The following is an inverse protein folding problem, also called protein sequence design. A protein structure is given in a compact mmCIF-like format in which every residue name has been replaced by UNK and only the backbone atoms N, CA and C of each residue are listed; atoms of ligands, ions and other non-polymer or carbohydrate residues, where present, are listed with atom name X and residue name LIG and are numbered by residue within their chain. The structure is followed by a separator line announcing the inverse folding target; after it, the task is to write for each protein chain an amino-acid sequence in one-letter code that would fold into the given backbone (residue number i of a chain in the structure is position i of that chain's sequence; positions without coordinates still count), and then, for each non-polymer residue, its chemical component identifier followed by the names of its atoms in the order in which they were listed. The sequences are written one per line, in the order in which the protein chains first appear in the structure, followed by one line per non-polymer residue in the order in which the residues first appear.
data_IF_205162639153
#
_entry.id   IF_205162639153
#
_cell.length_a   1.000
_cell.length_b   1.000
_cell.length_c   1.000
_cell.angle_alpha   90.00
_cell.angle_beta   90.00
_cell.angle_gamma   90.00
#
_symmetry.space_group_name_H-M   'P 1'
#
loop_
_entity.id
_entity.type
_entity.pdbx_description
1 polymer ?
#
# COMPACT_ATOMS: atom_id res chain seq x y z
N UNK A 1 -24.13 7.83 38.10
CA UNK A 1 -22.90 7.33 38.16
C UNK A 1 -22.05 8.53 37.72
N UNK A 2 -20.86 9.21 37.90
CA UNK A 2 -20.34 10.08 37.24
C UNK A 2 -19.28 9.43 36.75
N UNK A 3 -18.70 9.56 35.34
CA UNK A 3 -17.99 8.75 34.16
C UNK A 3 -16.55 9.33 34.81
N UNK A 4 -16.55 10.38 34.93
CA UNK A 4 -15.02 11.21 35.44
C UNK A 4 -14.67 10.09 36.90
N UNK A 5 -15.48 9.44 37.61
CA UNK A 5 -14.72 8.39 38.47
C UNK A 5 -14.77 7.33 38.27
N UNK A 6 -14.69 6.80 37.21
CA UNK A 6 -14.02 5.52 36.35
C UNK A 6 -12.68 5.76 36.56
N UNK A 7 -11.95 4.79 36.61
CA UNK A 7 -10.68 4.11 36.78
C UNK A 7 -9.65 4.65 35.30
N UNK A 8 -8.51 5.50 35.13
CA UNK A 8 -8.11 5.67 33.82
C UNK A 8 -7.67 4.98 33.11
N UNK A 9 -7.56 4.03 33.16
CA UNK A 9 -7.24 2.79 32.48
C UNK A 9 -8.59 2.03 31.54
N UNK A 10 -9.72 1.98 32.40
CA UNK A 10 -10.98 1.78 31.92
C UNK A 10 -11.78 2.42 31.08
N UNK A 11 -10.88 3.55 31.18
CA UNK A 11 -11.43 5.13 30.51
C UNK A 11 -10.96 5.28 29.16
N UNK A 12 -9.74 5.07 29.11
CA UNK A 12 -8.76 4.94 27.89
C UNK A 12 -9.05 3.09 27.59
N UNK A 13 -9.51 2.54 27.77
CA UNK A 13 -10.06 1.03 27.35
C UNK A 13 -11.31 1.17 26.61
N UNK A 14 -11.87 2.41 26.82
CA UNK A 14 -13.39 2.87 26.56
C UNK A 14 -13.01 3.90 25.14
N UNK A 15 -12.66 4.61 25.17
CA UNK A 15 -12.33 5.44 24.51
C UNK A 15 -11.04 4.79 23.19
N UNK A 16 -10.22 3.89 23.11
CA UNK A 16 -9.66 3.07 22.19
C UNK A 16 -10.48 2.00 21.69
N UNK A 17 -12.08 1.96 21.91
CA UNK A 17 -13.23 1.76 20.35
C UNK A 17 -13.43 2.36 20.09
N UNK A 18 -13.28 3.85 20.28
CA UNK A 18 -14.06 5.09 20.02
C UNK A 18 -13.20 5.58 18.15
N UNK A 19 -14.27 5.15 17.16
CA UNK A 19 -13.67 5.86 15.99
C UNK A 19 -12.86 7.70 16.04
N UNK A 20 -11.52 7.86 15.39
CA UNK A 20 -10.69 8.48 15.49
C UNK A 20 -10.78 10.10 15.28
N UNK A 21 -12.19 10.01 14.33
CA UNK A 21 -12.73 10.93 14.41
C UNK A 21 -13.36 11.56 15.26
N UNK A 22 -14.48 10.92 16.22
CA UNK A 22 -15.34 11.14 16.98
C UNK A 22 -14.24 11.35 18.45
N UNK A 23 -13.23 10.69 18.85
CA UNK A 23 -12.32 10.79 19.60
C UNK A 23 -11.52 12.28 19.71
N UNK A 24 -11.69 13.03 18.02
CA UNK A 24 -10.96 13.99 17.54
C UNK A 24 -12.44 15.31 18.03
N UNK A 25 -13.39 15.03 17.13
CA UNK A 25 -14.38 15.78 17.21
C UNK A 25 -15.38 15.54 18.35
N UNK A 26 -15.59 14.78 18.74
CA UNK A 26 -16.74 14.60 20.34
C UNK A 26 -16.12 14.51 21.24
N UNK A 27 -15.53 13.51 21.64
CA UNK A 27 -14.84 13.71 22.86
C UNK A 27 -13.41 14.61 23.72
N UNK A 28 -12.79 14.86 22.57
CA UNK A 28 -11.94 16.33 22.72
C UNK A 28 -12.98 17.36 23.15
N UNK A 29 -14.44 17.64 22.92
CA UNK A 29 -14.93 18.88 23.22
C UNK A 29 -15.77 18.48 24.88
N UNK A 30 -15.36 17.37 25.13
CA UNK A 30 -16.80 16.93 26.54
C UNK A 30 -16.33 17.74 27.61
N UNK A 31 -14.90 17.86 28.48
CA UNK A 31 -14.13 18.53 29.27
C UNK A 31 -12.57 18.33 29.42
N UNK A 32 -11.94 19.30 29.81
CA UNK A 32 -10.67 19.35 29.83
C UNK A 32 -9.83 17.94 30.16
N UNK A 33 -10.51 17.44 30.64
CA UNK A 33 -9.68 15.76 31.39
C UNK A 33 -10.12 15.02 29.74
N UNK A 34 -11.05 14.90 29.30
CA UNK A 34 -11.35 14.09 28.36
C UNK A 34 -10.47 14.59 26.53
N UNK A 35 -10.44 15.93 26.71
CA UNK A 35 -9.49 16.60 25.90
C UNK A 35 -8.14 15.86 25.83
N UNK A 36 -7.69 15.89 27.21
CA UNK A 36 -6.37 15.45 27.41
C UNK A 36 -6.17 14.09 27.28
N UNK A 37 -6.87 13.31 27.43
CA UNK A 37 -7.47 11.81 27.20
C UNK A 37 -7.20 11.30 25.26
N UNK A 38 -8.20 12.53 24.69
CA UNK A 38 -8.31 12.02 23.41
C UNK A 38 -6.86 12.08 22.73
N UNK A 39 -6.00 12.91 23.19
CA UNK A 39 -4.72 13.24 22.71
C UNK A 39 -3.22 11.92 23.14
N UNK A 40 -4.13 10.63 23.71
CA UNK A 40 -3.33 9.63 24.06
C UNK A 40 -2.52 9.00 22.92
N UNK A 41 -0.82 8.95 23.23
CA UNK A 41 -0.11 8.36 21.73
C UNK A 41 -1.12 7.20 21.44
N UNK A 42 -1.48 6.39 22.25
CA UNK A 42 -1.96 4.99 21.81
C UNK A 42 -3.00 4.91 20.97
N UNK A 43 -3.89 5.88 20.91
CA UNK A 43 -4.99 6.21 19.67
C UNK A 43 -4.76 6.53 18.77
N UNK A 44 -3.41 7.24 18.44
CA UNK A 44 -2.81 7.91 17.13
C UNK A 44 -1.93 6.83 16.68
N UNK A 45 -1.85 5.61 17.05
CA UNK A 45 -0.39 5.15 16.25
C UNK A 45 -0.74 4.66 14.43
N UNK A 46 -2.06 4.95 14.29
CA UNK A 46 -2.47 4.69 12.98
C UNK A 46 -3.12 5.88 12.72
N UNK A 47 -3.19 6.78 11.86
CA UNK A 47 -3.75 7.86 11.27
C UNK A 47 -4.22 8.02 9.59
N UNK A 48 -5.65 8.39 9.55
CA UNK A 48 -6.09 8.63 8.45
C UNK A 48 -6.76 9.69 7.97
N UNK A 49 -6.07 10.71 7.02
CA UNK A 49 -6.44 11.96 6.74
C UNK A 49 -7.55 11.63 5.61
N UNK A 50 -7.79 11.10 5.21
CA UNK A 50 -9.28 10.52 4.67
C UNK A 50 -10.59 10.59 5.22
N UNK A 51 -10.43 10.07 6.28
CA UNK A 51 -11.51 9.98 7.29
C UNK A 51 -12.20 11.35 7.68
N UNK A 52 -11.03 12.33 7.90
CA UNK A 52 -10.80 14.28 8.10
C UNK A 52 -11.74 14.62 6.86
N UNK A 53 -11.52 14.32 5.45
CA UNK A 53 -12.15 14.58 4.01
C UNK A 53 -13.02 14.58 3.83
N UNK A 54 -13.93 13.50 4.21
CA UNK A 54 -15.56 13.26 4.23
C UNK A 54 -16.07 14.56 4.56
N UNK A 55 -15.82 15.43 5.56
CA UNK A 55 -16.72 16.05 5.96
C UNK A 55 -16.99 17.64 4.93
N UNK A 56 -15.89 17.56 4.13
CA UNK A 56 -15.74 18.98 2.94
C UNK A 56 -16.07 18.63 1.83
N UNK A 57 -16.97 18.00 0.96
CA UNK A 57 -17.14 18.22 -0.01
C UNK A 57 -18.37 19.07 -0.93
N UNK A 58 -18.86 20.47 0.05
CA UNK A 58 -19.34 21.60 -0.07
C UNK A 58 -19.37 23.00 -0.46
N UNK A 59 -18.76 23.25 0.65
CA UNK A 59 -18.63 24.37 1.25
C UNK A 59 -17.40 24.97 2.15
N UNK A 60 -16.62 23.58 2.46
CA UNK A 60 -15.88 23.90 3.73
C UNK A 60 -14.85 24.62 3.57
N UNK A 61 -13.92 24.62 2.77
CA UNK A 61 -12.40 25.37 2.82
C UNK A 61 -12.36 26.42 3.73
N UNK A 62 -13.23 27.44 3.99
CA UNK A 62 -12.77 28.36 5.11
C UNK A 62 -13.58 28.13 6.38
N UNK A 63 -14.38 26.89 6.40
CA UNK A 63 -14.66 26.30 7.41
C UNK A 63 -13.47 25.85 8.44
N UNK A 64 -12.69 24.94 7.23
CA UNK A 64 -11.77 23.85 7.02
C UNK A 64 -10.68 24.96 7.89
N UNK A 65 -10.07 25.91 7.28
CA UNK A 65 -8.96 26.66 7.51
C UNK A 65 -9.26 27.29 9.06
N UNK A 66 -10.49 27.70 9.45
CA UNK A 66 -10.70 28.43 10.98
C UNK A 66 -10.54 27.21 12.28
N UNK A 67 -11.26 25.33 11.79
CA UNK A 67 -10.80 24.40 12.67
C UNK A 67 -9.61 24.17 12.58
N UNK A 68 -8.35 24.13 11.71
CA UNK A 68 -7.05 23.42 11.17
C UNK A 68 -5.76 24.25 12.04
N UNK A 69 -6.14 25.93 13.32
CA UNK A 69 -5.06 25.77 13.35
C UNK A 69 -4.74 25.24 15.14
N UNK A 70 -6.25 24.62 15.64
CA UNK A 70 -6.04 23.88 16.81
C UNK A 70 -5.89 22.18 16.06
N UNK A 71 -6.46 21.84 14.91
CA UNK A 71 -6.04 21.10 14.27
C UNK A 71 -4.17 20.15 13.71
N UNK A 72 -3.58 21.30 13.69
CA UNK A 72 -2.27 21.58 13.40
C UNK A 72 -1.69 21.43 14.77
N UNK A 73 -1.96 22.03 15.82
CA UNK A 73 -1.47 21.45 17.20
C UNK A 73 -1.53 20.63 17.56
N UNK A 74 -2.74 19.57 17.55
CA UNK A 74 -2.66 18.64 17.95
C UNK A 74 -1.84 17.25 16.97
N UNK A 75 -1.88 17.37 15.56
CA UNK A 75 -1.20 16.73 14.49
C UNK A 75 0.21 16.99 15.25
N UNK A 76 0.68 18.09 15.45
CA UNK A 76 2.12 18.24 15.81
C UNK A 76 2.74 17.22 17.40
N UNK A 77 1.47 17.21 18.43
CA UNK A 77 1.56 16.48 19.19
C UNK A 77 1.62 14.97 19.12
N UNK A 78 1.17 14.76 18.08
CA UNK A 78 0.90 13.12 17.55
C UNK A 78 1.91 12.94 16.98
N UNK A 79 2.30 12.99 15.99
CA UNK A 79 2.64 12.64 15.12
C UNK A 79 4.64 12.07 15.07
N UNK A 80 4.95 12.31 16.19
CA UNK A 80 6.16 11.43 16.78
C UNK A 80 5.96 10.29 16.77
N UNK A 81 4.30 9.60 17.20
CA UNK A 81 4.08 8.43 17.94
C UNK A 81 3.35 7.91 16.46
N UNK A 82 2.85 8.90 15.49
CA UNK A 82 2.37 7.92 14.24
C UNK A 82 3.31 6.59 13.56
N UNK A 83 2.66 5.73 13.44
CA UNK A 83 3.31 4.48 12.93
C UNK A 83 2.85 4.09 11.48
N UNK A 84 1.59 4.56 11.45
CA UNK A 84 0.40 4.14 9.96
C UNK A 84 -0.12 5.30 9.94
N UNK A 85 0.07 5.77 8.47
CA UNK A 85 0.11 7.06 7.93
C UNK A 85 -1.10 6.80 6.75
N UNK A 86 -1.88 7.54 6.59
CA UNK A 86 -2.74 7.93 5.49
C UNK A 86 -2.79 8.78 5.10
N UNK A 87 -2.19 9.21 3.93
CA UNK A 87 -2.57 10.71 3.53
C UNK A 87 -2.85 10.95 1.60
N UNK A 88 -3.72 11.87 1.75
CA UNK A 88 -3.87 12.57 0.76
C UNK A 88 -3.53 13.98 0.32
N UNK A 89 -3.69 14.54 -0.82
CA UNK A 89 -2.88 16.02 -1.23
C UNK A 89 -3.35 17.22 0.01
N UNK A 90 -4.68 16.84 0.22
CA UNK A 90 -4.21 18.08 1.83
C UNK A 90 -3.50 17.93 2.57
N UNK A 91 -3.86 16.54 3.47
CA UNK A 91 -3.09 16.41 4.11
C UNK A 91 -1.32 16.31 3.88
N UNK A 92 -1.00 16.56 2.88
CA UNK A 92 0.76 17.08 2.32
C UNK A 92 0.88 18.67 2.55
N UNK A 93 -0.16 19.20 2.18
CA UNK A 93 -0.45 20.67 2.04
C UNK A 93 0.11 21.05 4.00
N UNK A 94 -0.69 20.65 4.26
CA UNK A 94 -0.68 20.97 6.19
C UNK A 94 0.55 20.59 6.15
N UNK A 95 1.32 19.32 6.18
CA UNK A 95 2.54 19.30 6.47
C UNK A 95 3.45 20.25 5.84
N UNK A 96 3.34 20.45 4.76
CA UNK A 96 4.33 21.37 4.19
C UNK A 96 4.32 22.98 4.66
N UNK A 97 3.00 23.48 4.94
CA UNK A 97 2.56 24.60 5.31
C UNK A 97 3.04 25.02 6.99
N UNK A 98 2.85 23.75 7.63
CA UNK A 98 3.97 23.68 8.76
C UNK A 98 5.40 24.30 9.02
N UNK A 99 4.82 25.25 9.92
CA UNK A 99 6.57 25.82 10.05
C UNK A 99 7.00 25.21 10.91
N UNK A 100 6.92 24.02 11.70
CA UNK A 100 7.24 23.00 12.47
C UNK A 100 7.80 21.98 11.50
N UNK A 101 9.28 21.84 11.88
CA UNK A 101 10.01 20.42 10.98
C UNK A 101 9.39 19.40 11.63
N UNK A 102 8.04 18.96 10.98
CA UNK A 102 6.94 17.63 11.09
C UNK A 102 7.98 16.30 10.53
N UNK A 103 8.54 15.39 11.79
CA UNK A 103 9.29 14.40 11.34
C UNK A 103 8.33 13.34 12.15
N UNK A 104 8.27 12.64 10.71
CA UNK A 104 7.67 10.67 11.05
C UNK A 104 8.01 10.13 11.35
N UNK A 105 9.57 10.13 12.61
CA UNK A 105 10.59 9.34 13.24
C UNK A 105 9.88 7.89 13.56
N UNK A 106 8.98 7.71 13.69
CA UNK A 106 8.41 6.68 14.07
C UNK A 106 7.34 5.53 12.75
N UNK A 107 7.10 6.77 11.76
CA UNK A 107 6.46 6.14 10.38
C UNK A 107 6.91 4.47 10.17
N UNK A 108 6.33 3.81 10.47
CA UNK A 108 6.21 2.55 9.52
C UNK A 108 5.82 2.31 8.60
N UNK A 109 4.40 3.00 8.15
CA UNK A 109 3.43 2.11 7.30
C UNK A 109 3.31 3.88 6.74
N UNK A 110 3.03 4.04 5.20
CA UNK A 110 2.85 5.17 4.75
C UNK A 110 2.01 4.92 3.50
N UNK A 111 0.99 5.23 3.57
CA UNK A 111 -0.24 4.98 2.21
C UNK A 111 -0.46 6.48 1.73
N UNK A 112 -0.06 6.86 0.24
CA UNK A 112 -1.20 7.58 -0.19
C UNK A 112 -1.99 7.60 -1.43
N UNK A 113 -3.22 8.35 -0.54
CA UNK A 113 -4.56 7.65 -1.59
C UNK A 113 -5.04 8.72 -2.62
N UNK A 114 -4.15 10.21 -3.25
CA UNK A 114 -4.85 11.10 -4.12
C UNK A 114 -2.87 11.75 -4.30
N UNK A 115 -3.45 12.35 -5.49
CA UNK A 115 -2.46 12.57 -6.48
C UNK A 115 -1.73 14.18 -5.89
N UNK A 116 -0.03 13.67 -6.03
CA UNK A 116 0.71 14.80 -5.18
C UNK A 116 1.90 14.66 -6.35
N UNK A 117 2.72 16.06 -5.91
CA UNK A 117 3.86 16.14 -6.87
C UNK A 117 4.46 14.95 -6.27
N UNK A 118 5.90 14.45 -7.09
CA UNK A 118 6.92 13.37 -6.98
C UNK A 118 7.86 13.83 -5.68
N UNK A 119 8.25 15.20 -6.35
CA UNK A 119 9.25 16.38 -5.26
C UNK A 119 8.42 16.25 -3.62
N UNK A 120 7.14 16.75 -3.79
CA UNK A 120 6.40 16.40 -2.44
C UNK A 120 6.48 15.02 -1.95
N UNK A 121 6.07 13.86 -2.61
CA UNK A 121 6.72 12.65 -1.65
C UNK A 121 7.97 12.40 -1.70
N UNK A 122 8.98 12.92 -1.83
CA UNK A 122 10.40 12.85 -1.63
C UNK A 122 10.62 13.61 -0.66
N UNK A 123 10.45 14.71 -0.50
CA UNK A 123 10.72 15.28 0.92
C UNK A 123 9.56 14.99 2.23
N UNK A 124 8.78 14.10 2.20
CA UNK A 124 8.40 13.36 2.84
C UNK A 124 8.45 12.32 3.08
N UNK A 125 9.06 11.19 2.19
CA UNK A 125 10.11 10.11 2.09
C UNK A 125 11.29 10.57 3.07
N UNK A 126 11.80 11.17 2.62
CA UNK A 126 13.25 11.69 2.85
C UNK A 126 13.54 11.70 4.88
N UNK A 127 12.28 12.10 5.62
CA UNK A 127 11.69 12.72 6.69
C UNK A 127 11.24 11.01 7.42
N UNK A 128 11.50 10.22 6.98
CA UNK A 128 10.78 8.91 7.62
C UNK A 128 11.83 7.83 7.79
N UNK A 129 12.88 8.12 8.47
CA UNK A 129 13.84 6.82 8.96
C UNK A 129 13.39 5.48 9.15
N UNK A 130 12.19 5.38 9.85
CA UNK A 130 11.86 4.15 10.48
C UNK A 130 11.23 3.16 9.61
N UNK A 131 10.63 3.99 8.15
CA UNK A 131 9.82 3.53 6.98
C UNK A 131 10.08 2.17 6.76
N UNK A 132 9.42 0.91 6.82
CA UNK A 132 9.12 -0.14 5.97
C UNK A 132 8.00 -0.26 5.36
N UNK A 133 6.98 0.26 4.99
CA UNK A 133 5.91 -0.13 4.02
C UNK A 133 5.55 0.94 3.27
N UNK A 134 5.37 1.31 1.83
CA UNK A 134 5.03 2.37 1.22
C UNK A 134 3.77 1.75 0.05
N UNK A 135 3.10 2.47 0.41
CA UNK A 135 1.64 1.97 -0.71
C UNK A 135 1.27 3.46 -1.25
N UNK A 136 1.66 3.47 -2.75
CA UNK A 136 1.53 4.34 -3.65
C UNK A 136 0.41 4.18 -4.89
N UNK A 137 -0.97 3.11 -4.41
CA UNK A 137 -1.54 2.28 -5.53
C UNK A 137 -2.92 2.96 -5.89
N UNK A 138 -3.07 4.55 -5.42
CA UNK A 138 -4.47 5.27 -5.84
C UNK A 138 -3.62 6.63 -6.23
N UNK A 139 -2.42 6.66 -6.84
CA UNK A 139 -1.34 7.31 -7.82
C UNK A 139 -1.95 7.22 -9.17
N UNK A 140 -2.84 8.28 -9.91
CA UNK A 140 -2.85 8.33 -11.15
C UNK A 140 -2.26 9.24 -11.67
N UNK A 141 -0.94 8.89 -11.12
CA UNK A 141 0.46 9.82 -11.23
C UNK A 141 1.57 9.21 -12.13
N UNK A 142 2.00 10.29 -13.44
CA UNK A 142 2.98 9.70 -14.35
C UNK A 142 4.17 9.97 -13.26
N UNK A 143 4.65 8.74 -12.47
CA UNK A 143 5.33 8.29 -12.43
C UNK A 143 6.40 7.92 -12.62
N UNK A 144 7.16 8.78 -13.66
CA UNK A 144 7.90 8.66 -14.61
C UNK A 144 9.18 7.82 -13.99
N UNK A 145 9.55 7.43 -12.42
CA UNK A 145 10.61 6.70 -11.98
C UNK A 145 10.22 5.99 -10.82
N UNK A 146 11.43 4.79 -10.52
CA UNK A 146 11.18 4.42 -9.21
C UNK A 146 12.10 5.52 -8.10
N UNK A 147 12.75 6.72 -8.51
CA UNK A 147 13.94 7.20 -8.06
C UNK A 147 13.03 7.63 -6.46
N UNK A 148 12.35 8.01 -6.20
CA UNK A 148 10.96 8.17 -4.86
C UNK A 148 11.34 7.09 -3.90
N UNK A 149 11.66 5.98 -4.71
CA UNK A 149 11.96 5.24 -3.18
C UNK A 149 13.58 4.75 -3.32
N UNK A 150 14.44 5.95 -3.94
CA UNK A 150 15.44 5.46 -3.65
C UNK A 150 16.39 6.08 -1.93
N UNK A 151 17.05 4.76 -1.65
CA UNK A 151 17.79 4.73 0.12
C UNK A 151 16.81 4.56 1.07
N UNK A 152 15.25 4.63 0.52
CA UNK A 152 14.61 3.98 1.60
C UNK A 152 14.37 2.18 2.33
N UNK A 153 15.14 1.67 1.38
CA UNK A 153 15.64 0.14 2.27
C UNK A 153 14.12 -0.53 2.76
N UNK A 154 12.84 -0.24 1.82
CA UNK A 154 11.79 -0.90 2.31
C UNK A 154 11.17 -2.52 2.36
N UNK A 155 10.30 -2.49 3.04
CA UNK A 155 10.62 -4.73 3.11
C UNK A 155 9.11 -4.45 2.33
N UNK A 156 8.40 -3.69 2.36
CA UNK A 156 6.64 -3.35 1.58
C UNK A 156 6.56 -2.70 0.65
N UNK A 157 6.68 -2.82 -0.59
CA UNK A 157 6.09 -1.79 -1.99
C UNK A 157 4.88 -2.00 -2.44
N UNK A 158 4.18 -1.20 -2.41
CA UNK A 158 2.65 -1.59 -3.29
C UNK A 158 2.56 -0.03 -4.06
N UNK A 159 3.04 -0.17 -5.53
CA UNK A 159 2.58 0.49 -6.60
C UNK A 159 1.88 0.92 -7.78
N UNK A 160 1.03 2.07 -8.03
CA UNK A 160 0.18 1.82 -9.19
C UNK A 160 1.21 2.81 -10.16
N UNK A 161 1.72 1.98 -11.43
CA UNK A 161 2.48 2.75 -12.30
C UNK A 161 1.24 2.89 -13.66
N UNK A 162 1.73 4.06 -14.26
CA UNK A 162 1.55 4.18 -15.58
C UNK A 162 2.48 4.29 -16.49
N UNK A 163 2.61 2.72 -17.44
CA UNK A 163 3.69 2.77 -18.07
C UNK A 163 2.89 3.60 -19.46
N UNK A 164 3.56 4.14 -19.71
CA UNK A 164 3.56 5.33 -21.49
C UNK A 164 4.17 4.25 -22.31
N UNK A 165 5.29 3.41 -21.99
CA UNK A 165 6.24 2.40 -22.78
C UNK A 165 6.79 1.18 -21.73
N UNK A 166 6.97 0.01 -22.20
CA UNK A 166 7.70 -1.62 -21.62
C UNK A 166 8.94 -1.28 -21.63
N UNK A 167 9.54 -0.30 -22.27
CA UNK A 167 11.47 -0.26 -22.08
C UNK A 167 12.07 0.18 -20.60
N UNK A 168 10.68 1.53 -20.19
CA UNK A 168 11.20 1.11 -19.10
C UNK A 168 10.69 0.14 -17.45
N UNK A 169 10.11 -0.43 -18.05
CA UNK A 169 10.30 -1.38 -16.44
C UNK A 169 10.93 -1.84 -16.22
N UNK A 170 11.98 -2.77 -16.99
CA UNK A 170 13.44 -3.12 -16.51
C UNK A 170 13.98 -2.56 -15.73
N UNK A 171 14.49 -1.50 -16.19
CA UNK A 171 15.34 -0.82 -14.96
C UNK A 171 14.64 0.09 -14.23
N UNK A 172 13.21 0.22 -14.30
CA UNK A 172 12.67 0.49 -12.68
C UNK A 172 12.52 -0.28 -11.73
N UNK A 173 12.39 -2.07 -12.29
CA UNK A 173 12.36 -3.06 -11.67
C UNK A 173 14.17 -3.54 -11.17
N UNK A 174 14.68 -3.37 -11.62
CA UNK A 174 16.01 -3.31 -11.38
C UNK A 174 16.57 -2.49 -10.45
N UNK A 175 16.55 -0.74 -10.48
CA UNK A 175 16.60 -0.13 -9.61
C UNK A 175 15.92 -0.19 -8.05
N UNK A 176 14.59 -0.83 -8.16
CA UNK A 176 13.81 -1.42 -7.48
C UNK A 176 14.26 -2.62 -6.25
N UNK A 177 14.99 -3.93 -7.03
CA UNK A 177 16.01 -5.01 -6.33
C UNK A 177 16.92 -3.88 -6.08
N UNK A 178 17.67 -3.56 -6.38
CA UNK A 178 18.98 -2.76 -5.94
C UNK A 178 19.23 -1.75 -4.60
N UNK A 179 17.75 -1.34 -4.68
CA UNK A 179 17.56 0.07 -3.73
C UNK A 179 16.65 -0.79 -2.86
N UNK A 180 16.06 -2.04 -2.69
CA UNK A 180 15.22 -2.96 -1.88
C UNK A 180 15.73 -4.29 -1.64
N UNK A 181 16.77 -4.23 -0.90
CA UNK A 181 16.85 -5.99 -1.20
C UNK A 181 16.57 -7.06 0.31
N UNK A 182 16.30 -6.09 1.24
CA UNK A 182 15.38 -6.78 1.79
C UNK A 182 13.98 -7.11 1.29
N UNK A 183 13.15 -6.52 0.41
CA UNK A 183 11.95 -6.63 0.06
C UNK A 183 11.18 -7.79 0.33
N UNK A 184 9.94 -8.22 1.44
CA UNK A 184 9.25 -9.07 1.29
C UNK A 184 8.29 -8.94 0.65
N UNK A 185 7.37 -7.80 0.18
CA UNK A 185 6.00 -7.31 -0.25
C UNK A 185 6.17 -7.16 -1.46
N UNK A 186 5.54 -7.58 -2.81
CA UNK A 186 5.87 -6.49 -3.79
C UNK A 186 4.29 -6.62 -4.79
N UNK A 187 3.79 -5.16 -4.92
CA UNK A 187 2.23 -5.06 -5.39
C UNK A 187 2.59 -4.38 -6.91
N UNK A 188 2.44 -4.40 -7.50
CA UNK A 188 2.18 -3.40 -9.13
C UNK A 188 1.41 -3.93 -9.63
N UNK A 189 0.22 -2.93 -9.63
CA UNK A 189 -0.73 -2.45 -10.69
C UNK A 189 -0.07 -1.31 -12.02
N UNK A 190 -0.10 -2.28 -12.97
CA UNK A 190 0.33 -1.47 -14.16
C UNK A 190 -0.44 -1.56 -15.31
N UNK A 191 -1.11 0.01 -15.74
CA UNK A 191 -2.28 -0.04 -16.45
C UNK A 191 -0.70 0.81 -17.74
N UNK A 192 -1.43 0.88 -18.99
CA UNK A 192 -0.47 0.81 -20.11
C UNK A 192 -1.83 1.28 -21.09
N UNK A 193 -1.92 2.94 -21.28
CA UNK A 193 -3.02 3.61 -22.17
C UNK A 193 -2.97 3.40 -23.86
N UNK A 194 -0.93 3.20 -24.49
CA UNK A 194 -0.98 3.34 -25.83
C UNK A 194 -0.36 2.08 -25.78
N UNK A 195 -0.19 1.28 -26.69
CA UNK A 195 0.40 0.20 -27.61
C UNK A 195 0.70 -1.70 -26.97
N UNK A 196 0.89 -1.91 -28.71
CA UNK A 196 0.72 -3.73 -27.81
C UNK A 196 1.82 -4.00 -26.44
N UNK A 197 1.31 -5.00 -25.61
CA UNK A 197 1.55 -4.99 -24.37
C UNK A 197 3.11 -6.26 -24.42
N UNK A 198 4.38 -5.45 -24.98
CA UNK A 198 5.35 -6.50 -25.30
C UNK A 198 5.45 -7.63 -23.07
N UNK A 199 5.41 -8.79 -23.27
CA UNK A 199 5.32 -9.24 -22.30
C UNK A 199 6.72 -8.98 -21.31
N UNK A 200 5.79 -8.26 -20.44
CA UNK A 200 6.30 -7.52 -18.99
C UNK A 200 6.44 -8.87 -18.35
N UNK A 201 6.26 -10.01 -18.47
CA UNK A 201 6.50 -11.11 -17.74
C UNK A 201 7.81 -11.40 -17.58
N UNK A 202 8.73 -11.33 -18.85
CA UNK A 202 9.80 -11.16 -18.86
C UNK A 202 10.94 -10.53 -18.00
N UNK A 203 10.77 -9.49 -17.66
CA UNK A 203 11.33 -8.99 -16.60
C UNK A 203 11.50 -9.02 -15.25
N UNK A 204 10.20 -10.28 -15.02
CA UNK A 204 9.89 -10.05 -13.81
C UNK A 204 10.64 -11.47 -13.02
N UNK A 205 12.09 -11.74 -13.67
CA UNK A 205 12.78 -12.32 -13.45
C UNK A 205 13.87 -11.79 -12.46
N UNK A 206 14.15 -10.37 -12.91
CA UNK A 206 15.24 -9.35 -12.04
C UNK A 206 14.37 -10.15 -10.72
N UNK A 207 13.36 -10.36 -10.19
CA UNK A 207 12.98 -10.36 -8.82
C UNK A 207 13.36 -11.25 -8.41
N UNK A 208 14.03 -12.08 -8.94
CA UNK A 208 15.34 -13.61 -8.16
C UNK A 208 16.14 -12.80 -7.39
N UNK A 209 16.47 -11.87 -7.49
CA UNK A 209 17.58 -10.62 -6.46
C UNK A 209 16.95 -10.48 -5.57
N UNK A 210 15.72 -10.10 -4.88
CA UNK A 210 14.81 -10.33 -3.96
C UNK A 210 14.49 -11.43 -3.13
N UNK A 211 15.79 -12.05 -2.52
CA UNK A 211 16.00 -13.55 -1.53
C UNK A 211 14.59 -13.80 -0.67
N UNK A 212 14.24 -12.02 -0.23
CA UNK A 212 13.62 -12.03 0.94
C UNK A 212 11.63 -12.23 0.32
N UNK A 213 11.55 -12.00 -0.53
CA UNK A 213 10.32 -11.91 -1.38
C UNK A 213 9.32 -13.01 -0.70
N UNK A 214 8.30 -12.89 -0.35
CA UNK A 214 7.19 -13.83 -0.44
C UNK A 214 6.29 -13.34 -0.99
N UNK A 215 5.57 -12.60 -0.70
CA UNK A 215 4.16 -11.95 -1.84
C UNK A 215 4.79 -11.47 -2.28
N UNK A 216 4.18 -11.39 -3.71
CA UNK A 216 4.34 -10.83 -5.42
C UNK A 216 2.34 -10.66 -5.45
N UNK A 217 2.18 -9.70 -5.75
CA UNK A 217 0.74 -9.17 -6.55
C UNK A 217 1.04 -8.48 -7.78
N UNK A 218 0.46 -8.87 -8.80
CA UNK A 218 0.83 -8.70 -10.00
C UNK A 218 -1.40 -8.14 -10.63
N UNK A 219 -1.05 -6.80 -10.82
CA UNK A 219 -2.42 -6.29 -11.42
C UNK A 219 -2.22 -5.29 -12.86
N UNK A 220 -3.11 -5.98 -13.50
CA UNK A 220 -3.07 -4.93 -15.15
C UNK A 220 -1.75 -5.32 -15.59
N UNK A 221 -1.09 -6.07 -15.33
CA UNK A 221 0.29 -6.34 -15.84
C UNK A 221 0.54 -7.43 -17.11
N UNK A 222 0.61 -6.61 -18.09
CA UNK A 222 1.16 -7.94 -19.00
C UNK A 222 1.83 -8.66 -19.14
N UNK A 223 1.99 -10.16 -18.41
CA UNK A 223 2.55 -11.29 -18.51
C UNK A 223 2.20 -12.70 -19.01
N UNK A 224 2.83 -12.90 -20.07
CA UNK A 224 1.96 -14.35 -20.63
C UNK A 224 2.41 -15.46 -19.74
N UNK A 225 1.75 -16.80 -20.33
CA UNK A 225 2.23 -17.89 -19.87
C UNK A 225 3.33 -18.18 -19.88
N UNK A 226 4.29 -17.59 -21.15
CA UNK A 226 5.55 -18.10 -21.18
C UNK A 226 6.74 -17.15 -20.85
N UNK A 227 5.85 -15.49 -20.39
CA UNK A 227 6.70 -14.94 -19.00
C UNK A 227 6.98 -15.57 -18.26
N UNK A 228 5.77 -16.11 -17.65
CA UNK A 228 6.01 -16.93 -16.15
C UNK A 228 6.71 -17.96 -16.38
N UNK A 229 7.12 -18.29 -17.38
CA UNK A 229 7.68 -19.89 -17.87
C UNK A 229 8.98 -19.72 -17.93
N UNK A 230 9.53 -18.81 -18.42
CA UNK A 230 10.99 -17.90 -18.91
C UNK A 230 11.43 -17.02 -17.33
N UNK A 231 10.34 -17.02 -16.65
CA UNK A 231 11.04 -16.14 -15.26
C UNK A 231 11.26 -17.00 -14.37
N UNK A 232 10.77 -18.36 -14.74
CA UNK A 232 11.11 -19.75 -13.48
C UNK A 232 10.48 -19.32 -12.14
N UNK A 233 9.07 -19.31 -11.42
CA UNK A 233 8.86 -18.84 -10.53
C UNK A 233 9.68 -19.19 -9.52
N UNK A 234 10.66 -19.82 -9.07
CA UNK A 234 11.81 -19.66 -8.30
C UNK A 234 11.83 -18.90 -6.49
N UNK A 235 10.97 -18.01 -6.49
CA UNK A 235 11.08 -16.73 -5.76
C UNK A 235 10.74 -17.20 -4.58
N UNK A 236 10.94 -18.32 -3.90
CA UNK A 236 10.52 -18.55 -2.49
C UNK A 236 8.92 -18.26 -1.92
N UNK A 237 8.33 -18.01 -2.78
CA UNK A 237 7.23 -17.28 -2.80
C UNK A 237 6.14 -17.87 -2.06
N UNK A 238 5.81 -17.43 -1.14
CA UNK A 238 4.28 -17.89 -0.33
C UNK A 238 3.22 -17.37 -0.78
N UNK A 239 2.72 -15.88 -1.34
CA UNK A 239 1.59 -16.06 -1.91
C UNK A 239 2.01 -15.38 -3.22
N UNK A 240 1.20 -15.38 -4.06
CA UNK A 240 0.78 -15.27 -5.34
C UNK A 240 -0.45 -14.78 -5.68
N UNK A 241 -0.59 -13.33 -6.52
CA UNK A 241 -2.00 -12.94 -6.77
C UNK A 241 -1.91 -12.07 -8.49
N UNK A 242 -3.15 -12.35 -8.88
CA UNK A 242 -2.42 -12.16 -10.34
C UNK A 242 -4.05 -11.65 -10.50
N UNK A 243 -3.92 -10.29 -11.14
CA UNK A 243 -5.49 -9.63 -11.16
C UNK A 243 -5.32 -8.96 -12.39
N UNK A 244 -6.47 -9.23 -13.15
CA UNK A 244 -7.30 -8.93 -14.70
C UNK A 244 -5.42 -8.79 -15.64
N UNK A 245 -4.96 -10.09 -15.73
CA UNK A 245 -4.11 -10.43 -16.75
C UNK A 245 -4.40 -10.82 -18.08
N UNK A 246 -5.55 -10.50 -18.17
CA UNK A 246 -6.78 -11.38 -18.83
C UNK A 246 -6.55 -11.95 -20.43
N UNK A 247 -6.00 -11.36 -21.36
CA UNK A 247 -5.36 -11.87 -22.78
C UNK A 247 -4.20 -12.67 -23.08
N UNK A 248 -2.93 -12.91 -21.95
CA UNK A 248 -2.09 -13.32 -22.39
C UNK A 248 -1.64 -14.49 -21.27
N UNK A 249 -2.20 -14.69 -20.44
CA UNK A 249 -2.03 -15.40 -18.91
C UNK A 249 -3.43 -16.81 -19.26
N UNK A 250 -3.20 -17.98 -19.30
CA UNK A 250 -3.71 -19.27 -19.48
C UNK A 250 -3.75 -20.27 -19.03
N UNK A 251 -4.25 -21.79 -19.29
CA UNK A 251 -4.02 -22.68 -18.00
C UNK A 251 -2.56 -22.94 -18.29
N UNK A 252 -1.60 -22.81 -18.93
CA UNK A 252 -0.39 -23.31 -18.86
C UNK A 252 0.38 -22.61 -18.26
N UNK A 253 0.36 -21.18 -17.90
CA UNK A 253 0.71 -20.54 -16.79
C UNK A 253 0.22 -20.54 -15.92
N UNK A 254 -0.69 -21.10 -15.36
CA UNK A 254 -0.95 -22.19 -13.64
C UNK A 254 -0.55 -23.14 -13.74
N UNK A 255 -0.01 -24.17 -14.56
CA UNK A 255 0.57 -25.46 -14.82
C UNK A 255 2.09 -25.26 -14.31
N UNK A 256 2.14 -24.00 -14.98
CA UNK A 256 4.01 -23.59 -14.53
C UNK A 256 4.40 -23.62 -13.19
N UNK A 257 3.12 -22.44 -12.67
CA UNK A 257 3.38 -22.16 -11.50
C UNK A 257 3.42 -22.78 -10.45
N UNK A 258 2.21 -24.08 -10.49
CA UNK A 258 2.06 -24.63 -9.66
C UNK A 258 3.41 -26.02 -9.99
N UNK A 259 3.87 -26.40 -10.76
CA UNK A 259 5.06 -27.15 -10.99
C UNK A 259 5.86 -26.46 -10.24
N UNK A 260 6.70 -25.09 -10.54
CA UNK A 260 7.87 -24.80 -10.17
C UNK A 260 7.47 -24.00 -8.64
N UNK A 261 6.62 -23.80 -8.12
CA UNK A 261 6.25 -22.51 -6.77
C UNK A 261 6.05 -23.48 -5.55
N UNK A 262 7.11 -24.15 -5.31
CA UNK A 262 6.68 -25.21 -3.98
C UNK A 262 6.31 -24.98 -2.55
N UNK A 263 7.12 -23.63 -2.72
CA UNK A 263 6.52 -22.85 -0.78
C UNK A 263 5.41 -22.16 -1.31
N UNK A 264 4.12 -22.10 -2.29
CA UNK A 264 3.28 -21.30 -2.60
C UNK A 264 1.91 -22.22 -1.76
N UNK A 265 2.16 -21.02 -0.85
CA UNK A 265 0.37 -21.34 0.10
C UNK A 265 -0.78 -20.77 -0.20
N UNK A 266 -0.61 -19.63 -1.05
CA UNK A 266 -1.84 -18.64 -1.61
C UNK A 266 -1.87 -18.29 -2.90
N UNK A 267 -2.76 -18.60 -3.99
CA UNK A 267 -2.68 -18.73 -5.60
C UNK A 267 -3.70 -17.09 -5.94
N UNK A 268 -3.69 -16.78 -5.94
CA UNK A 268 -5.28 -15.42 -6.39
C UNK A 268 -5.01 -15.13 -7.55
N UNK A 269 -6.42 -16.18 -8.08
CA UNK A 269 -6.36 -15.00 -9.67
C UNK A 269 -7.93 -14.82 -10.17
N UNK A 270 -7.85 -13.43 -10.54
CA UNK A 270 -8.89 -12.98 -10.41
C UNK A 270 -9.13 -11.93 -11.54
N UNK A 271 -10.12 -12.29 -12.22
CA UNK A 271 -10.65 -11.78 -13.67
C UNK A 271 -9.20 -12.02 -14.95
N UNK A 272 -9.21 -13.61 -14.55
CA UNK A 272 -8.10 -13.96 -16.05
C UNK A 272 -9.56 -14.48 -16.73
N UNK A 273 -9.53 -14.34 -17.76
CA UNK A 273 -10.95 -14.82 -18.76
C UNK A 273 -10.65 -16.09 -19.59
N UNK A 274 -8.80 -16.30 -19.18
CA UNK A 274 -8.36 -17.51 -20.44
C UNK A 274 -7.93 -18.80 -19.13
N UNK A 275 -8.32 -18.68 -18.17
CA UNK A 275 -8.18 -19.83 -17.37
C UNK A 275 -9.61 -20.67 -16.91
N UNK A 276 -9.43 -21.91 -17.35
CA UNK A 276 -10.41 -23.10 -16.89
C UNK A 276 -10.32 -24.01 -16.01
N UNK A 277 -11.50 -24.92 -16.05
CA UNK A 277 -10.81 -25.52 -15.15
C UNK A 277 -10.20 -26.70 -15.50
N UNK A 278 -8.88 -26.66 -16.36
CA UNK A 278 -7.54 -27.29 -16.47
C UNK A 278 -6.89 -26.67 -15.40
N UNK A 279 -6.83 -25.10 -14.98
CA UNK A 279 -5.65 -24.86 -14.26
C UNK A 279 -6.15 -25.60 -12.80
N UNK A 280 -7.41 -25.46 -12.77
CA UNK A 280 -8.25 -26.39 -11.27
C UNK A 280 -7.29 -27.33 -10.82
N UNK A 281 -7.72 -28.54 -12.41
CA UNK A 281 -7.09 -29.89 -12.06
C UNK A 281 -5.77 -29.97 -12.00
N UNK A 282 -4.76 -28.86 -12.51
CA UNK A 282 -3.41 -29.06 -12.82
C UNK A 282 -2.97 -28.74 -11.19
N UNK A 283 -3.53 -27.46 -10.52
CA UNK A 283 -3.40 -27.12 -9.32
C UNK A 283 -3.74 -28.65 -8.28
N UNK A 284 -4.76 -29.25 -8.53
CA UNK A 284 -5.17 -30.16 -7.40
C UNK A 284 -3.95 -31.47 -7.26
N UNK A 285 -3.81 -31.53 -9.17
CA UNK A 285 -2.70 -32.50 -9.03
C UNK A 285 -0.74 -31.78 -8.56
N UNK A 286 -0.94 -31.04 -8.73
CA UNK A 286 0.19 -30.43 -8.44
C UNK A 286 0.62 -29.67 -6.86
N UNK A 287 -0.09 -28.46 -6.27
CA UNK A 287 -0.12 -28.28 -4.93
C UNK A 287 -0.65 -29.06 -4.09
N UNK A 288 0.78 -29.56 -3.34
CA UNK A 288 0.32 -30.31 -1.85
C UNK A 288 -0.66 -30.13 -0.25
N UNK A 289 -0.16 -28.61 -0.56
CA UNK A 289 -0.53 -27.81 0.83
C UNK A 289 -1.52 -26.70 0.29
N UNK A 290 -2.50 -26.80 1.53
CA UNK A 290 -3.39 -26.08 1.36
C UNK A 290 -3.37 -24.23 0.67
N UNK A 291 -4.57 -24.59 -0.56
CA UNK A 291 -4.13 -23.20 -1.65
C UNK A 291 -5.12 -22.40 -1.07
N UNK A 292 -5.48 -21.44 -0.35
CA UNK A 292 -6.50 -20.73 -0.85
C UNK A 292 -6.78 -20.71 -2.06
N UNK A 293 -7.63 -20.40 -3.18
CA UNK A 293 -7.53 -20.05 -4.44
C UNK A 293 -8.96 -19.64 -4.64
N UNK A 294 -9.06 -18.28 -4.96
CA UNK A 294 -10.23 -17.54 -5.54
C UNK A 294 -10.15 -17.17 -6.60
N UNK A 295 -10.95 -18.10 -7.17
CA UNK A 295 -11.28 -17.77 -8.99
C UNK A 295 -12.82 -16.58 -8.78
N UNK A 296 -12.53 -15.17 -9.35
CA UNK A 296 -13.68 -14.42 -9.53
C UNK A 296 -13.53 -14.15 -11.24
N UNK A 297 -14.39 -14.80 -11.89
CA UNK A 297 -14.67 -14.61 -13.21
C UNK A 297 -15.82 -13.92 -13.66
N UNK A 298 -15.66 -12.61 -13.27
CA UNK A 298 -17.45 -12.15 -14.38
C UNK A 298 -17.28 -12.24 -15.45
N UNK A 299 -18.43 -13.38 -15.23
CA UNK A 299 -19.12 -13.73 -17.10
C UNK A 299 -19.85 -12.61 -17.24
#
# INVERSE_FOLDING_TARGET
MDINNIPLELLIKFLSYIPQNDLYHTISQVCRHWNKLSILPDFWRTFNYDELSILSRSSAEQYFYLKMENRVAHIRNIQTFIQKLSINRFGFQEIQNSRSQIAFSDLKHLHITDEISGQLCKDVLKRCSKLHALDLQMYNTMIYSFDLICGLNLKEIKLCLLLLASKTINNDLTFLTETNPNLEKLALDVTVRYGNLLDAGVHLQILNQCRNLKTLALRNFSVSSKGFMACGINLGLTELTIISNSYLFDDNGIECITIHSKNLLVLKILECNKITDKSIASIAENCHVFCVFQFIIHT
#
